data_IF_958110621946
#
_entry.id   IF_958110621946
#
_cell.length_a   1.000
_cell.length_b   1.000
_cell.length_c   1.000
_cell.angle_alpha   90.00
_cell.angle_beta   90.00
_cell.angle_gamma   90.00
#
_symmetry.space_group_name_H-M   'P 1'
#
loop_
_entity.id
_entity.type
_entity.pdbx_description
1 polymer ?
#
# COMPACT_ATOMS: atom_id res chain seq x y z
N UNK A 1 -11.45 -1.74 -9.74
CA UNK A 1 -10.40 -2.93 -9.99
C UNK A 1 -10.90 -3.50 -8.52
N UNK A 2 -10.58 -5.67 -9.09
CA UNK A 2 -11.12 -6.33 -8.16
C UNK A 2 -9.88 -6.33 -7.34
N UNK A 3 -9.89 -7.19 -6.20
CA UNK A 3 -9.16 -7.57 -5.11
C UNK A 3 -8.83 -9.20 -5.88
N UNK A 4 -7.21 -9.31 -5.40
CA UNK A 4 -6.42 -10.43 -5.51
C UNK A 4 -5.19 -10.42 -4.90
N UNK A 5 -5.47 -11.29 -3.59
CA UNK A 5 -4.26 -11.45 -3.17
C UNK A 5 -2.96 -11.78 -3.72
N UNK A 6 -1.76 -11.25 -3.68
CA UNK A 6 -1.00 -11.57 -4.30
C UNK A 6 -0.63 -10.84 -5.28
N UNK A 7 -2.25 -10.20 -5.79
CA UNK A 7 -2.45 -9.31 -7.29
C UNK A 7 -1.15 -8.40 -7.39
N UNK A 8 -0.43 -8.60 -8.72
CA UNK A 8 0.25 -7.37 -9.15
C UNK A 8 -0.16 -6.55 -10.85
N UNK A 9 -1.02 -7.11 -11.10
CA UNK A 9 -1.33 -6.80 -12.64
C UNK A 9 -2.53 -6.11 -12.46
N UNK A 10 -2.85 -4.51 -12.87
CA UNK A 10 -4.05 -4.06 -12.89
C UNK A 10 -5.40 -5.10 -13.51
N UNK A 11 -5.55 -5.38 -14.75
CA UNK A 11 -5.90 -6.42 -15.42
C UNK A 11 -6.66 -7.23 -14.30
N UNK A 12 -5.68 -7.88 -13.93
CA UNK A 12 -6.10 -9.31 -12.54
C UNK A 12 -6.66 -8.71 -10.73
N UNK A 13 -6.39 -7.83 -10.97
CA UNK A 13 -6.59 -7.44 -9.54
C UNK A 13 -5.33 -7.10 -8.79
N UNK A 14 -5.42 -6.20 -7.77
CA UNK A 14 -4.35 -6.12 -6.49
C UNK A 14 -4.65 -6.71 -5.09
N UNK A 15 -3.70 -6.53 -4.27
CA UNK A 15 -4.22 -6.41 -2.80
C UNK A 15 -3.46 -5.32 -2.37
N UNK A 16 -3.21 -4.90 -1.15
CA UNK A 16 -2.37 -3.78 -0.91
C UNK A 16 -1.10 -3.55 -0.78
N UNK A 17 -0.01 -5.05 -0.97
CA UNK A 17 1.15 -4.44 -2.09
C UNK A 17 1.03 -3.84 -3.11
N UNK A 18 0.24 -4.62 -4.10
CA UNK A 18 -0.03 -4.79 -5.34
C UNK A 18 -0.68 -3.31 -5.34
N UNK A 19 -1.62 -2.90 -5.11
CA UNK A 19 -1.51 -1.35 -5.19
C UNK A 19 0.01 -0.26 -5.02
N UNK A 20 0.64 -0.64 -4.31
CA UNK A 20 1.73 0.57 -3.91
C UNK A 20 2.42 -0.03 -5.20
N UNK A 21 2.89 -1.07 -4.91
CA UNK A 21 3.46 -1.53 -6.66
C UNK A 21 3.71 -0.49 -7.77
N UNK A 22 2.25 -1.16 -7.95
CA UNK A 22 1.69 -0.17 -9.36
C UNK A 22 1.48 1.40 -9.10
N UNK A 23 1.39 1.84 -7.81
CA UNK A 23 1.58 3.24 -7.82
C UNK A 23 2.89 4.03 -7.85
N UNK A 24 3.66 3.22 -7.31
CA UNK A 24 5.07 3.95 -7.50
C UNK A 24 5.81 3.53 -8.74
N UNK A 25 5.56 2.18 -9.50
CA UNK A 25 6.22 2.21 -10.97
C UNK A 25 5.41 3.09 -12.22
N UNK A 26 4.53 3.66 -11.38
CA UNK A 26 3.90 4.66 -12.70
C UNK A 26 5.03 5.96 -12.22
N UNK A 27 5.67 6.17 -10.98
CA UNK A 27 6.55 7.61 -11.19
C UNK A 27 7.91 7.08 -11.36
N UNK A 28 7.77 6.16 -11.73
CA UNK A 28 9.36 5.68 -12.54
C UNK A 28 10.34 4.69 -11.83
N UNK A 29 9.52 4.12 -10.28
CA UNK A 29 10.19 3.16 -9.21
C UNK A 29 10.35 1.58 -9.31
N UNK A 30 11.59 1.60 -9.63
CA UNK A 30 11.61 0.11 -9.65
C UNK A 30 11.39 -0.53 -8.57
N UNK A 31 10.39 -1.61 -8.36
CA UNK A 31 9.47 -2.26 -7.41
C UNK A 31 9.76 -3.24 -7.37
N UNK A 32 10.33 -4.30 -6.75
CA UNK A 32 10.52 -5.50 -6.03
C UNK A 32 9.58 -6.04 -5.07
N UNK A 33 8.20 -6.30 -5.08
CA UNK A 33 7.85 -6.29 -3.92
C UNK A 33 7.76 -7.94 -3.92
N UNK A 34 8.19 -8.33 -2.87
CA UNK A 34 8.16 -9.67 -2.44
C UNK A 34 6.68 -10.38 -2.81
N UNK A 35 6.53 -11.52 -2.58
CA UNK A 35 5.20 -12.62 -3.03
C UNK A 35 4.98 -13.97 -2.54
N UNK A 36 5.37 -14.15 -1.30
CA UNK A 36 5.66 -14.73 -0.67
C UNK A 36 4.86 -14.61 1.37
N UNK A 37 4.55 -13.30 0.87
CA UNK A 37 4.00 -13.10 2.26
C UNK A 37 2.63 -13.56 2.21
N UNK A 38 2.76 -13.93 3.79
CA UNK A 38 0.94 -14.29 4.34
C UNK A 38 0.53 -13.18 5.16
N UNK A 39 -0.65 -12.90 4.10
CA UNK A 39 -1.83 -11.42 5.04
C UNK A 39 -1.87 -11.84 6.32
N UNK A 40 -1.51 -13.04 7.14
CA UNK A 40 -2.44 -12.96 8.27
C UNK A 40 -1.06 -13.16 9.18
N UNK A 41 -0.10 -12.59 9.32
CA UNK A 41 0.80 -12.87 10.32
C UNK A 41 1.50 -11.40 10.56
N UNK A 42 1.86 -10.30 10.81
CA UNK A 42 1.78 -9.37 11.55
C UNK A 42 2.98 -8.70 11.23
N UNK A 43 3.51 -9.44 10.21
CA UNK A 43 5.08 -8.91 9.43
C UNK A 43 4.22 -8.74 8.13
N UNK A 44 4.35 -7.57 7.44
CA UNK A 44 4.55 -7.29 6.03
C UNK A 44 5.66 -8.15 5.48
N UNK A 45 5.98 -8.24 4.68
CA UNK A 45 7.31 -8.79 4.25
C UNK A 45 8.18 -7.24 4.34
N UNK A 46 9.30 -7.56 4.35
CA UNK A 46 10.31 -6.46 4.43
C UNK A 46 9.83 -5.68 2.77
N UNK A 47 9.52 -4.89 3.08
CA UNK A 47 9.33 -3.81 1.64
C UNK A 47 10.83 -3.32 1.50
N UNK A 48 11.49 -4.44 0.11
CA UNK A 48 12.59 -3.86 -0.39
C UNK A 48 11.45 -2.50 -0.57
N UNK A 49 12.10 -1.74 0.23
CA UNK A 49 11.77 0.30 0.15
C UNK A 49 13.21 0.41 -1.00
N UNK A 50 12.94 0.93 -2.33
CA UNK A 50 13.76 1.29 -3.32
C UNK A 50 14.49 2.20 -2.62
N UNK A 51 15.93 2.68 -3.00
CA UNK A 51 16.30 3.79 -2.55
C UNK A 51 16.01 4.95 -2.82
N UNK A 52 15.08 5.27 -3.55
CA UNK A 52 14.18 6.89 -3.53
C UNK A 52 13.01 6.78 -2.72
N UNK A 53 12.85 5.61 -1.86
CA UNK A 53 11.51 5.97 -1.12
C UNK A 53 12.27 6.93 0.46
N UNK A 54 11.70 7.88 0.77
CA UNK A 54 12.39 8.87 2.19
C UNK A 54 10.84 8.57 2.89
N UNK A 55 11.16 8.82 4.45
CA UNK A 55 10.67 8.82 5.48
C UNK A 55 10.21 10.00 5.27
N UNK A 56 8.44 9.75 5.39
CA UNK A 56 7.72 11.83 6.04
C UNK A 56 6.60 11.35 6.81
N UNK A 57 5.22 12.27 6.72
CA UNK A 57 4.57 12.65 8.00
C UNK A 57 2.74 11.50 7.00
N UNK A 58 3.45 11.18 5.74
CA UNK A 58 1.84 10.27 5.33
C UNK A 58 0.88 11.52 4.36
N UNK A 59 0.89 12.72 5.04
CA UNK A 59 -0.34 13.63 4.79
C UNK A 59 -0.62 14.39 3.40
N UNK A 60 0.70 13.81 2.12
CA UNK A 60 0.84 14.55 1.05
C UNK A 60 0.17 13.23 -0.29
N UNK A 61 -0.47 13.46 -1.07
CA UNK A 61 -1.17 12.78 -2.16
C UNK A 61 0.44 11.79 -2.91
N UNK A 62 -0.25 10.36 -3.16
CA UNK A 62 1.22 9.49 -3.67
C UNK A 62 1.92 9.05 -2.48
N UNK A 63 1.94 9.81 -1.02
CA UNK A 63 2.67 8.42 0.37
C UNK A 63 2.11 7.46 0.60
N UNK A 64 2.81 6.43 0.39
CA UNK A 64 2.93 5.39 1.09
C UNK A 64 2.72 5.10 2.37
N UNK A 65 1.74 4.38 2.68
CA UNK A 65 1.07 4.89 4.63
C UNK A 65 1.13 3.12 4.63
N UNK A 66 1.62 2.66 5.64
CA UNK A 66 2.07 1.54 6.63
C UNK A 66 0.99 1.81 7.87
N UNK A 67 -0.36 1.08 7.78
CA UNK A 67 -1.19 1.31 8.75
C UNK A 67 -0.97 -0.13 9.94
N UNK A 68 -1.54 0.30 10.78
CA UNK A 68 -1.92 -1.02 11.86
C UNK A 68 -3.47 -1.47 11.88
N UNK A 69 -4.10 -1.98 11.19
CA UNK A 69 -5.29 -2.50 10.97
C UNK A 69 -6.09 -3.13 12.18
N UNK A 70 -5.30 -4.74 12.54
CA UNK A 70 -5.57 -5.37 13.74
C UNK A 70 -3.98 -5.44 14.52
N UNK A 71 -3.80 -6.07 15.83
CA UNK A 71 -2.49 -6.37 16.53
C UNK A 71 -1.53 -7.05 15.69
N UNK A 72 -2.26 -8.09 15.02
CA UNK A 72 -1.43 -9.19 13.92
C UNK A 72 -1.44 -8.72 12.11
N UNK A 73 -2.23 -7.28 12.08
CA UNK A 73 -1.91 -7.28 10.91
C UNK A 73 -2.17 -5.38 10.52
N UNK A 74 -0.21 -5.53 9.52
CA UNK A 74 -0.41 -4.25 9.05
C UNK A 74 -0.58 -4.26 7.78
N UNK A 75 -1.11 -3.12 6.87
CA UNK A 75 -1.62 -3.50 5.84
C UNK A 75 -1.06 -1.51 4.91
N UNK A 76 -0.66 -1.50 3.71
CA UNK A 76 -0.70 -0.91 2.71
C UNK A 76 -1.57 0.27 2.01
N UNK A 77 -1.71 1.58 1.76
CA UNK A 77 -2.52 2.21 1.55
C UNK A 77 -1.65 3.24 0.92
N UNK A 78 -2.18 4.00 -0.09
CA UNK A 78 -1.41 5.34 -1.12
C UNK A 78 -2.30 6.63 -0.18
N UNK A 79 -2.02 7.66 -0.15
CA UNK A 79 -2.69 8.82 0.22
C UNK A 79 -3.28 9.26 -1.06
N UNK A 80 -4.47 9.54 -1.20
CA UNK A 80 -4.90 10.27 -2.27
C UNK A 80 -5.25 11.56 -1.79
N UNK A 81 -5.84 12.77 -3.01
CA UNK A 81 -6.27 13.87 -2.36
C UNK A 81 -7.17 13.96 -1.62
N UNK A 82 -8.12 12.64 -1.61
CA UNK A 82 -9.75 12.88 -0.74
C UNK A 82 -9.43 11.86 0.42
N UNK A 83 -8.31 11.01 0.44
CA UNK A 83 -7.92 10.17 1.78
C UNK A 83 -7.22 8.92 1.29
N UNK A 84 -7.21 7.94 1.46
CA UNK A 84 -6.64 6.54 1.20
C UNK A 84 -7.13 5.51 0.04
N UNK A 85 -5.92 5.28 -1.12
CA UNK A 85 -6.52 4.53 -1.93
C UNK A 85 -5.82 2.73 -1.26
N UNK A 86 -6.74 2.14 -1.42
CA UNK A 86 -5.83 0.61 -1.02
C UNK A 86 -7.02 -0.46 -1.52
N UNK A 87 -6.50 -1.69 -1.37
CA UNK A 87 -7.71 -2.66 -2.01
C UNK A 87 -7.74 -3.18 -0.55
N UNK A 88 -9.38 -3.61 -0.64
CA UNK A 88 -9.75 -3.95 0.56
C UNK A 88 -10.14 -5.49 0.26
N UNK A 89 -10.29 -6.43 0.97
CA UNK A 89 -10.66 -8.13 1.26
C UNK A 89 -12.19 -8.30 1.49
N UNK A 90 -12.36 -7.35 2.27
CA UNK A 90 -13.63 -7.31 2.74
C UNK A 90 -14.65 -6.77 1.63
N UNK A 91 -14.17 -6.03 1.03
CA UNK A 91 -15.27 -5.36 -0.67
C UNK A 91 -14.98 -5.85 -1.35
N UNK A 92 -13.69 -7.18 -1.29
CA UNK A 92 -13.04 -7.48 -2.55
C UNK A 92 -12.65 -6.94 -3.88
N UNK A 93 -12.21 -5.22 -3.77
CA UNK A 93 -11.77 -4.49 -4.77
C UNK A 93 -11.08 -3.46 -4.09
N UNK A 94 -10.18 -2.72 -5.09
CA UNK A 94 -9.60 -1.49 -4.74
C UNK A 94 -10.46 -0.68 -4.51
N UNK A 95 -10.44 0.15 -3.41
CA UNK A 95 -11.24 1.26 -2.92
C UNK A 95 -10.23 2.59 -2.56
N UNK A 96 -11.12 4.10 -3.20
CA UNK A 96 -10.61 4.64 -2.24
C UNK A 96 -11.99 5.33 -1.03
N UNK A 97 -11.20 5.14 0.58
CA UNK A 97 -11.52 5.82 1.52
C UNK A 97 -11.36 7.60 1.77
N UNK A 98 -12.59 8.09 1.66
CA UNK A 98 -12.11 9.72 2.34
C UNK A 98 -11.93 9.21 3.57
N UNK A 99 -10.94 10.80 3.45
CA UNK A 99 -10.74 11.09 4.67
C UNK A 99 -9.58 10.61 5.56
N UNK A 100 -9.28 10.71 6.65
CA UNK A 100 -8.05 10.58 7.41
C UNK A 100 -8.54 8.32 7.59
N UNK A 101 -7.27 8.15 7.36
CA UNK A 101 -7.19 6.34 7.63
C UNK A 101 -7.74 6.39 9.16
N UNK A 102 -8.65 5.51 9.70
CA UNK A 102 -8.93 5.34 10.90
C UNK A 102 -8.33 3.88 11.83
N UNK A 103 -7.55 3.77 11.34
CA UNK A 103 -6.13 2.62 11.96
C UNK A 103 -5.05 3.50 12.10
N UNK A 104 -4.13 3.12 13.06
CA UNK A 104 -2.95 4.09 13.64
C UNK A 104 -2.11 3.99 12.24
N UNK A 105 -1.13 4.81 11.90
CA UNK A 105 0.10 5.02 11.05
C UNK A 105 1.06 4.45 11.63
N UNK A 106 1.80 3.49 11.44
CA UNK A 106 3.43 3.19 11.42
C UNK A 106 4.24 3.37 10.95
N UNK A 107 3.91 3.86 10.04
CA UNK A 107 5.18 4.69 9.02
C UNK A 107 4.52 5.02 7.88
N UNK A 108 5.35 6.32 7.05
CA UNK A 108 5.00 6.30 5.77
C UNK A 108 6.08 6.68 4.68
N UNK A 109 6.05 6.84 3.51
CA UNK A 109 7.24 7.43 2.91
C UNK A 109 6.54 8.03 1.26
N UNK A 110 7.42 8.44 0.91
CA UNK A 110 7.24 9.32 -0.07
C UNK A 110 8.58 8.83 -1.57
N UNK A 111 8.05 8.91 -2.47
CA UNK A 111 9.15 8.47 -3.82
C UNK A 111 9.82 9.87 -3.81
N UNK A 112 11.08 10.15 -3.81
CA UNK A 112 11.35 10.99 -4.75
C UNK A 112 13.19 10.80 -5.51
N UNK A 113 12.87 9.53 -6.22
CA UNK A 113 13.58 9.50 -7.30
C UNK A 113 13.33 9.81 -8.91
#
# INVERSE_FOLDING_TARGET
>A
MRFRAQGREPALGLDCVGVVAVALARVGAEVTLPRDYRLRRGTLPPLALPPGLVACDGASPGDVLLLRVSPAQLHLAVRSERGLLHADAAVGRVVERPGEPPWPLVAAWRWCG
#
